data_IF_498708238700
#
_entry.id   IF_498708238700
#
_cell.length_a   1.000
_cell.length_b   1.000
_cell.length_c   1.000
_cell.angle_alpha   90.00
_cell.angle_beta   90.00
_cell.angle_gamma   90.00
#
_symmetry.space_group_name_H-M   'P 1'
#
loop_
_entity.id
_entity.type
_entity.pdbx_description
1 polymer ?
#
# COMPACT_ATOMS: atom_id res chain seq x y z
N UNK A 1 -22.90 -20.10 8.01
CA UNK A 1 -21.76 -19.89 9.52
C UNK A 1 -20.08 -19.96 9.47
N UNK A 2 -19.59 -21.32 8.54
CA UNK A 2 -18.19 -21.36 9.02
C UNK A 2 -17.30 -19.92 7.98
N UNK A 3 -18.11 -19.42 7.26
CA UNK A 3 -17.52 -18.52 6.07
C UNK A 3 -17.64 -17.29 6.98
N UNK A 4 -18.64 -17.10 7.26
CA UNK A 4 -18.58 -15.57 8.20
C UNK A 4 -17.27 -15.81 9.28
N UNK A 5 -17.05 -16.93 9.93
CA UNK A 5 -16.42 -17.24 11.04
C UNK A 5 -14.80 -16.69 10.61
N UNK A 6 -14.59 -17.60 9.38
CA UNK A 6 -13.37 -17.81 8.81
C UNK A 6 -12.92 -16.29 8.49
N UNK A 7 -14.07 -15.26 7.78
CA UNK A 7 -13.98 -14.07 7.04
C UNK A 7 -13.48 -13.11 8.57
N UNK A 8 -14.26 -13.53 9.16
CA UNK A 8 -14.21 -12.27 10.77
C UNK A 8 -12.87 -12.79 11.17
N UNK A 9 -12.12 -13.64 11.40
CA UNK A 9 -10.87 -14.55 11.95
C UNK A 9 -9.83 -13.94 11.10
N UNK A 10 -9.73 -14.25 9.54
CA UNK A 10 -9.05 -12.89 8.72
C UNK A 10 -8.89 -11.47 8.90
N UNK A 11 -10.19 -10.99 8.86
CA UNK A 11 -9.93 -9.82 9.32
C UNK A 11 -9.07 -9.09 10.57
N UNK A 12 -9.36 -10.27 11.74
CA UNK A 12 -9.26 -9.94 12.94
C UNK A 12 -7.14 -9.89 12.86
N UNK A 13 -6.92 -11.14 12.07
CA UNK A 13 -5.25 -11.13 11.39
C UNK A 13 -5.04 -10.20 11.17
N UNK A 14 -5.69 -9.48 9.82
CA UNK A 14 -5.32 -8.05 9.29
C UNK A 14 -5.23 -7.20 10.31
N UNK A 15 -6.02 -6.86 11.05
CA UNK A 15 -5.93 -5.78 12.18
C UNK A 15 -5.10 -5.91 12.76
N UNK A 16 -4.59 -7.21 13.71
CA UNK A 16 -3.13 -7.34 14.26
C UNK A 16 -2.10 -6.98 13.45
N UNK A 17 -2.02 -7.34 12.45
CA UNK A 17 -0.95 -7.45 11.55
C UNK A 17 -0.69 -6.00 11.10
N UNK A 18 -1.86 -5.48 11.05
CA UNK A 18 -1.69 -3.62 10.16
C UNK A 18 -1.39 -2.85 11.15
N UNK A 19 -1.54 -3.20 13.03
CA UNK A 19 -0.90 -2.55 14.25
C UNK A 19 0.20 -2.70 14.44
N UNK A 20 1.00 -4.06 13.81
CA UNK A 20 2.24 -4.31 14.32
C UNK A 20 3.11 -4.28 13.37
N UNK A 21 2.97 -3.38 12.37
CA UNK A 21 3.73 -3.07 11.51
C UNK A 21 5.27 -1.89 11.58
N UNK A 22 6.31 -2.73 11.77
CA UNK A 22 7.63 -1.80 11.58
C UNK A 22 8.34 -1.97 10.29
N UNK A 23 9.34 -0.89 10.51
CA UNK A 23 10.20 -0.75 9.46
C UNK A 23 11.09 -1.82 8.97
N UNK A 24 11.19 -2.37 10.19
CA UNK A 24 12.55 -4.01 9.66
C UNK A 24 11.94 -4.40 8.96
N UNK A 25 10.44 -5.30 9.30
CA UNK A 25 9.87 -6.40 8.39
C UNK A 25 8.47 -5.82 7.75
N UNK A 26 8.76 -4.36 7.67
CA UNK A 26 7.29 -3.93 6.67
C UNK A 26 6.92 -4.44 5.50
N UNK A 27 8.11 -4.86 4.52
CA UNK A 27 7.67 -5.81 3.10
C UNK A 27 7.21 -6.98 3.56
N UNK A 28 7.76 -7.77 4.59
CA UNK A 28 6.88 -8.97 4.79
C UNK A 28 5.96 -9.20 5.31
N UNK A 29 5.93 -8.10 6.08
CA UNK A 29 4.58 -7.73 6.75
C UNK A 29 3.09 -7.21 5.65
N UNK A 30 3.41 -6.56 4.41
CA UNK A 30 3.04 -6.46 3.07
C UNK A 30 2.52 -7.20 2.44
N UNK A 31 3.24 -8.47 2.32
CA UNK A 31 2.87 -9.64 1.52
C UNK A 31 2.11 -10.50 2.00
N UNK A 32 1.99 -10.57 3.82
CA UNK A 32 1.17 -11.06 4.58
C UNK A 32 -0.05 -10.50 4.50
N UNK A 33 -0.35 -9.14 4.38
CA UNK A 33 -1.56 -9.07 4.45
C UNK A 33 -2.42 -8.58 3.19
N UNK A 34 -1.32 -8.41 1.54
CA UNK A 34 -2.16 -9.06 0.57
C UNK A 34 -2.30 -10.74 0.52
N UNK A 35 -1.83 -11.50 1.34
CA UNK A 35 -2.13 -13.06 0.98
C UNK A 35 -3.77 -12.73 1.89
N UNK A 36 -3.13 -12.17 3.13
CA UNK A 36 -4.81 -12.24 4.15
C UNK A 36 -6.30 -11.61 2.88
N UNK A 37 -5.87 -10.49 2.20
CA UNK A 37 -6.86 -9.92 1.80
C UNK A 37 -7.42 -10.59 0.70
N UNK A 38 -6.45 -11.25 -0.30
CA UNK A 38 -6.99 -12.17 -0.98
C UNK A 38 -7.71 -13.23 -0.53
N UNK A 39 -7.73 -13.70 0.29
CA UNK A 39 -8.21 -14.63 1.29
C UNK A 39 -9.78 -14.27 1.62
N UNK A 40 -9.84 -13.39 2.28
CA UNK A 40 -11.03 -12.51 2.52
C UNK A 40 -11.76 -12.16 1.50
N UNK A 41 -10.89 -11.55 0.43
CA UNK A 41 -12.04 -11.33 -1.14
C UNK A 41 -12.47 -12.97 -1.86
N UNK A 42 -11.87 -13.81 -1.42
CA UNK A 42 -12.42 -15.07 -1.85
C UNK A 42 -13.74 -15.45 -1.04
N UNK A 43 -13.33 -15.20 0.52
CA UNK A 43 -15.01 -15.75 1.47
C UNK A 43 -16.23 -14.55 1.16
N UNK A 44 -15.85 -13.63 0.93
CA UNK A 44 -16.97 -12.40 1.01
C UNK A 44 -18.12 -12.62 0.06
N UNK A 45 -17.70 -13.25 -1.25
CA UNK A 45 -19.29 -13.35 -1.84
C UNK A 45 -19.90 -14.84 -1.62
N UNK A 46 -19.25 -15.37 -0.62
CA UNK A 46 -19.90 -16.59 -0.20
C UNK A 46 -20.84 -16.61 0.98
N UNK A 47 -20.59 -15.48 1.58
CA UNK A 47 -21.47 -14.48 2.51
C UNK A 47 -23.15 -14.27 2.00
N UNK A 48 -24.06 -15.48 2.23
CA UNK A 48 -25.45 -14.85 1.47
C UNK A 48 -26.07 -15.52 2.72
N UNK A 49 -27.17 -15.21 2.84
CA UNK A 49 -28.75 -15.08 3.67
C UNK A 49 -29.72 -16.32 2.92
N UNK A 50 -30.37 -16.78 3.30
CA UNK A 50 -30.80 -16.03 4.70
C UNK A 50 -29.88 -16.62 5.96
N UNK A 51 -29.56 -15.33 7.19
CA UNK A 51 -28.80 -15.33 8.07
C UNK A 51 -29.31 -15.44 9.52
N UNK A 52 -29.08 -16.85 10.09
CA UNK A 52 -29.59 -16.90 11.71
C UNK A 52 -29.14 -15.87 12.23
N UNK A 53 -29.59 -15.82 13.49
CA UNK A 53 -29.42 -15.09 15.01
C UNK A 53 -27.73 -14.86 15.37
N UNK A 54 -26.79 -15.97 15.65
CA UNK A 54 -25.49 -16.20 15.21
C UNK A 54 -24.92 -15.64 14.37
N UNK A 55 -25.18 -15.64 12.88
CA UNK A 55 -24.46 -15.16 12.25
C UNK A 55 -24.64 -13.89 11.65
N UNK A 56 -26.17 -13.25 12.17
CA UNK A 56 -25.89 -11.42 12.79
C UNK A 56 -25.07 -10.98 13.20
N UNK A 57 -24.68 -11.92 14.17
CA UNK A 57 -24.11 -11.14 15.41
C UNK A 57 -22.63 -11.58 14.89
N UNK A 58 -21.90 -12.51 14.60
CA UNK A 58 -21.04 -12.39 13.74
C UNK A 58 -20.61 -11.45 12.52
N UNK A 59 -21.95 -11.21 11.73
CA UNK A 59 -21.83 -10.37 10.61
C UNK A 59 -21.55 -8.82 11.36
N UNK A 60 -22.25 -8.43 12.65
CA UNK A 60 -22.10 -7.26 13.27
C UNK A 60 -20.90 -6.75 13.83
N UNK A 61 -20.11 -8.01 13.71
CA UNK A 61 -18.63 -7.94 14.45
C UNK A 61 -17.41 -7.63 13.56
N UNK A 62 -17.81 -8.38 12.52
CA UNK A 62 -17.37 -8.58 10.89
C UNK A 62 -17.45 -6.81 10.73
N UNK A 63 -18.36 -6.64 10.73
CA UNK A 63 -18.59 -4.74 10.32
C UNK A 63 -17.58 -3.73 11.21
N UNK A 64 -17.78 -4.30 12.19
CA UNK A 64 -16.57 -3.21 13.55
C UNK A 64 -15.80 -3.70 13.12
N UNK A 65 -14.85 -4.59 12.87
CA UNK A 65 -13.50 -4.80 12.63
C UNK A 65 -13.02 -4.32 11.17
N UNK A 66 -13.74 -4.38 10.03
CA UNK A 66 -13.45 -3.81 8.99
C UNK A 66 -13.77 -2.21 9.38
N UNK A 67 -14.45 -1.96 10.12
CA UNK A 67 -14.51 -0.24 9.94
C UNK A 67 -12.87 0.00 10.83
N UNK A 68 -12.37 -0.51 11.64
CA UNK A 68 -11.24 -0.67 12.57
C UNK A 68 -9.55 -0.70 11.38
N UNK A 69 -10.34 -1.60 10.42
CA UNK A 69 -8.82 -1.68 9.45
C UNK A 69 -8.79 -0.85 8.69
N UNK A 70 -10.19 -0.61 8.36
CA UNK A 70 -9.66 0.35 6.85
C UNK A 70 -8.54 1.49 7.08
N UNK A 71 -8.91 2.52 8.02
CA UNK A 71 -7.67 3.33 8.19
C UNK A 71 -6.33 2.77 8.29
N UNK A 72 -6.35 1.59 8.76
CA UNK A 72 -5.17 1.17 9.25
C UNK A 72 -4.20 0.68 7.78
N UNK A 73 -5.17 0.46 6.96
CA UNK A 73 -4.73 -0.24 5.37
C UNK A 73 -4.55 1.37 4.64
N UNK A 74 -5.66 2.34 5.15
CA UNK A 74 -5.27 3.46 4.40
C UNK A 74 -3.81 4.16 4.39
N UNK A 75 -3.61 4.12 5.79
CA UNK A 75 -1.92 4.60 6.61
C UNK A 75 -0.99 3.87 6.05
N UNK A 76 -1.08 2.61 5.75
CA UNK A 76 -0.01 1.65 4.94
C UNK A 76 -0.06 1.82 4.06
N UNK A 77 -1.40 2.27 2.89
CA UNK A 77 -1.07 2.16 1.11
C UNK A 77 -0.18 4.15 1.08
N UNK A 78 -0.63 5.13 1.91
CA UNK A 78 0.18 6.29 2.01
C UNK A 78 1.46 6.16 1.89
N UNK A 79 1.99 5.15 2.96
CA UNK A 79 3.29 5.10 3.37
C UNK A 79 4.00 4.45 2.25
N UNK A 80 3.71 3.22 1.37
CA UNK A 80 3.99 2.39 0.48
C UNK A 80 3.80 3.92 -0.45
N UNK A 81 3.10 4.37 -0.94
CA UNK A 81 3.21 5.77 -1.79
C UNK A 81 4.10 6.72 -1.73
N UNK A 82 4.34 7.14 -0.52
CA UNK A 82 5.24 7.97 -0.05
C UNK A 82 6.72 7.44 -0.35
N UNK A 83 6.69 5.95 -0.31
CA UNK A 83 8.44 5.70 -0.78
C UNK A 83 8.57 5.30 -1.69
N UNK A 84 7.28 4.94 -2.63
CA UNK A 84 7.93 4.78 -4.48
C UNK A 84 8.06 6.37 -4.98
N UNK A 85 7.29 7.53 -4.34
CA UNK A 85 8.02 9.03 -4.93
C UNK A 85 9.26 9.56 -4.22
N UNK A 86 10.00 8.50 -3.07
CA UNK A 86 10.89 8.98 -2.63
C UNK A 86 11.93 8.16 -3.20
N UNK A 87 11.85 7.21 -3.85
CA UNK A 87 12.68 6.66 -4.82
C UNK A 87 13.22 6.93 -5.82
N UNK A 88 12.03 7.76 -6.78
CA UNK A 88 11.60 8.85 -7.90
C UNK A 88 12.51 9.26 -8.10
N UNK A 89 11.71 10.75 -7.02
CA UNK A 89 12.87 11.80 -6.73
C UNK A 89 14.29 11.77 -6.56
N UNK A 90 14.86 10.75 -5.63
CA UNK A 90 16.26 10.14 -5.39
C UNK A 90 16.83 9.64 -7.03
N UNK A 91 16.03 9.02 -7.85
CA UNK A 91 16.49 8.73 -8.67
C UNK A 91 16.86 9.96 -10.01
N UNK A 92 15.49 10.76 -10.05
CA UNK A 92 16.10 12.25 -10.85
C UNK A 92 17.14 12.97 -10.32
N UNK A 93 17.47 13.33 -8.96
CA UNK A 93 18.18 13.77 -8.30
C UNK A 93 20.08 13.60 -8.80
N UNK A 94 20.19 11.79 -8.79
CA UNK A 94 20.76 11.36 -8.85
C UNK A 94 21.62 11.44 -10.66
N UNK A 95 20.56 11.42 -11.58
CA UNK A 95 20.68 11.99 -12.61
C UNK A 95 21.20 13.02 -12.98
N UNK A 96 20.83 14.37 -12.53
CA UNK A 96 21.19 15.55 -12.50
C UNK A 96 23.07 15.97 -12.01
N UNK A 97 22.92 15.30 -11.00
CA UNK A 97 24.80 15.29 -10.38
C UNK A 97 25.23 14.48 -11.49
N UNK A 98 25.13 13.16 -12.08
CA UNK A 98 25.33 12.27 -12.92
C UNK A 98 25.81 13.71 -14.37
N UNK A 99 25.34 13.90 -14.38
CA UNK A 99 25.40 15.18 -16.05
C UNK A 99 25.21 16.64 -15.35
N UNK A 100 26.02 17.06 -15.03
CA UNK A 100 26.07 18.49 -14.85
C UNK A 100 26.04 19.47 -15.67
N UNK A 101 26.42 18.62 -17.09
CA UNK A 101 26.77 19.42 -18.07
C UNK A 101 25.54 19.44 -19.18
N UNK A 102 24.45 18.40 -18.92
CA UNK A 102 23.39 17.83 -20.05
C UNK A 102 22.77 19.78 -20.44
N UNK A 103 22.91 20.68 -19.45
CA UNK A 103 21.95 21.67 -19.90
C UNK A 103 22.72 22.94 -20.65
N UNK A 104 23.71 22.73 -20.58
CA UNK A 104 24.95 23.00 -21.56
C UNK A 104 25.26 22.87 -22.74
N UNK A 105 24.88 21.48 -23.14
CA UNK A 105 24.48 20.64 -24.72
C UNK A 105 24.21 21.48 -25.32
N UNK A 106 22.81 21.94 -24.67
CA UNK A 106 22.15 22.43 -26.08
C UNK A 106 22.32 24.09 -26.11
N UNK A 107 23.20 24.59 -26.06
CA UNK A 107 23.99 26.04 -26.06
C UNK A 107 24.92 25.54 -27.61
N UNK A 108 23.92 25.44 -28.75
CA UNK A 108 25.27 25.64 -30.20
C UNK A 108 26.12 26.62 -29.92
N UNK A 109 27.33 26.02 -29.83
CA UNK A 109 28.58 26.90 -29.89
C UNK A 109 28.92 28.25 -30.39
N UNK A 110 28.30 29.39 -30.38
CA UNK A 110 28.61 30.25 -31.20
C UNK A 110 29.61 30.87 -30.52
N UNK A 111 30.90 30.82 -31.18
CA UNK A 111 32.36 31.51 -30.83
C UNK A 111 32.34 33.07 -31.42
N UNK A 112 32.40 33.67 -30.74
CA UNK A 112 32.02 35.19 -30.98
C UNK A 112 33.98 35.51 -31.30
N UNK A 113 34.46 35.35 -32.70
CA UNK A 113 35.77 35.96 -32.69
C UNK A 113 35.73 37.66 -32.58
N UNK A 114 36.09 37.77 -31.72
CA UNK A 114 36.08 39.77 -31.72
C UNK A 114 37.67 39.89 -32.53
N UNK A 115 36.86 40.52 -33.48
CA UNK A 115 37.78 41.80 -34.36
C UNK A 115 39.33 41.99 -34.15
N UNK A 116 40.53 42.17 -34.91
CA UNK A 116 41.34 42.68 -35.57
C UNK A 116 41.29 43.19 -37.34
#
# INVERSE_FOLDING_TARGET
MEVIKKCLHITEQLVVLAKSIDHQDRDQAIEQIEQLLSGREELLPLIKGPFSIEEKSLGEKLVERDRELMPLLVNIQATVQKDINELSRKRISAGKYANPYAATQQHDGAFYDKRK
#
